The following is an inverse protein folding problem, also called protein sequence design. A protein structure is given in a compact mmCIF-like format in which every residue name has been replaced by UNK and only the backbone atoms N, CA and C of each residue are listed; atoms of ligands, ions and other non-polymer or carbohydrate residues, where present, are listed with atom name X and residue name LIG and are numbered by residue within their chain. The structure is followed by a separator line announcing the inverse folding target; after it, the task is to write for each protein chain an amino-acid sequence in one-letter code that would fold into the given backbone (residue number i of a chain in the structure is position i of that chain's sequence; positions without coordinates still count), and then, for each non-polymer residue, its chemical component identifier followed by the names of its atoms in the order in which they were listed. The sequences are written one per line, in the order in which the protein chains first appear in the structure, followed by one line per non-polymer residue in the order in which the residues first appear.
data_IF_262784812020
#
_entry.id   IF_262784812020
#
_cell.length_a   1.000
_cell.length_b   1.000
_cell.length_c   1.000
_cell.angle_alpha   90.00
_cell.angle_beta   90.00
_cell.angle_gamma   90.00
#
_symmetry.space_group_name_H-M   'P 1'
#
loop_
_entity.id
_entity.type
_entity.pdbx_description
1 polymer ?
#
# COMPACT_ATOMS: atom_id res chain seq x y z
N UNK A 1 -11.49 24.72 21.84
CA UNK A 1 -10.67 25.70 20.76
C UNK A 1 -9.99 24.92 20.23
N UNK A 2 -9.81 25.41 19.10
CA UNK A 2 -8.98 25.16 17.83
C UNK A 2 -7.31 25.18 18.35
N UNK A 3 -6.70 23.91 17.97
CA UNK A 3 -5.15 23.85 18.15
C UNK A 3 -4.39 24.86 17.18
N UNK A 4 -3.55 25.59 17.47
CA UNK A 4 -2.97 26.51 16.64
C UNK A 4 -2.54 25.57 15.17
N UNK A 5 -2.04 25.25 14.70
CA UNK A 5 -0.90 24.65 13.38
C UNK A 5 0.34 24.84 14.02
N UNK A 6 1.37 25.39 14.48
CA UNK A 6 2.53 25.64 14.60
C UNK A 6 2.86 24.71 16.23
N UNK A 7 1.50 24.82 17.10
CA UNK A 7 1.06 23.76 18.40
C UNK A 7 1.10 22.08 17.95
N UNK A 8 -0.03 22.15 16.72
CA UNK A 8 0.27 20.72 16.52
C UNK A 8 1.14 19.87 15.85
N UNK A 9 1.84 20.87 14.66
CA UNK A 9 3.45 20.26 14.20
C UNK A 9 4.04 19.85 15.26
N UNK A 10 4.03 21.30 16.70
CA UNK A 10 4.94 20.27 17.62
C UNK A 10 4.65 19.05 18.32
N UNK A 11 3.37 18.76 18.56
CA UNK A 11 2.95 17.31 19.18
C UNK A 11 3.10 16.33 18.59
N UNK A 12 2.95 17.26 16.99
CA UNK A 12 3.05 15.88 15.99
C UNK A 12 4.86 15.38 15.80
N UNK A 13 5.07 16.47 15.86
CA UNK A 13 7.01 16.46 15.87
C UNK A 13 7.30 15.43 16.78
N UNK A 14 6.66 15.82 18.31
CA UNK A 14 7.25 15.39 19.71
C UNK A 14 7.08 13.68 19.78
N UNK A 15 5.57 13.53 19.17
CA UNK A 15 5.31 12.30 18.92
C UNK A 15 5.23 11.33 18.23
N UNK A 16 6.55 11.55 16.77
CA UNK A 16 6.76 10.70 15.73
C UNK A 16 8.30 10.52 16.47
N UNK A 17 8.84 11.97 17.20
CA UNK A 17 10.23 11.12 17.67
C UNK A 17 10.15 10.19 18.92
N UNK A 18 8.74 10.10 19.77
CA UNK A 18 8.85 9.18 20.70
C UNK A 18 8.27 7.93 20.19
N UNK A 19 7.62 7.70 18.68
CA UNK A 19 7.44 6.51 18.36
C UNK A 19 8.29 5.61 17.12
N UNK A 20 9.06 6.95 16.93
CA UNK A 20 9.99 6.34 15.74
C UNK A 20 10.97 7.60 15.74
N UNK A 21 11.89 6.90 16.91
CA UNK A 21 13.39 7.52 17.25
C UNK A 21 14.64 7.48 16.08
N UNK A 22 14.02 6.30 14.94
CA UNK A 22 15.19 6.20 13.94
C UNK A 22 14.96 6.68 12.85
N UNK A 23 15.85 6.45 11.61
CA UNK A 23 15.23 7.21 10.18
C UNK A 23 14.35 5.51 9.87
N UNK A 24 14.86 4.44 10.14
CA UNK A 24 14.64 3.51 9.67
C UNK A 24 13.32 3.02 10.41
N UNK A 25 12.89 3.39 11.57
CA UNK A 25 12.01 3.19 12.68
C UNK A 25 11.07 3.97 12.13
N UNK A 26 11.58 5.56 11.74
CA UNK A 26 10.26 6.38 11.33
C UNK A 26 9.83 5.73 9.70
N UNK A 27 10.86 5.37 8.61
CA UNK A 27 10.28 4.68 7.60
C UNK A 27 9.29 3.07 7.97
N UNK A 28 9.84 2.43 8.74
CA UNK A 28 8.67 1.44 8.76
C UNK A 28 7.28 2.10 9.43
N UNK A 29 7.17 2.53 9.90
CA UNK A 29 6.28 3.81 10.77
C UNK A 29 5.62 4.17 9.09
N UNK A 30 6.44 4.95 8.71
CA UNK A 30 5.93 6.06 7.31
C UNK A 30 4.85 5.08 6.05
N UNK A 31 5.90 4.00 5.97
CA UNK A 31 5.58 2.98 5.16
C UNK A 31 4.08 2.60 5.33
N UNK A 32 3.78 2.80 6.42
CA UNK A 32 2.25 2.22 7.09
C UNK A 32 1.69 3.21 7.35
N UNK A 33 0.74 3.95 6.21
CA UNK A 33 0.12 5.35 6.40
C UNK A 33 -1.11 5.13 7.32
N UNK A 34 -1.79 3.97 7.80
CA UNK A 34 -2.24 3.26 8.92
C UNK A 34 -1.94 4.46 10.27
N UNK A 35 -0.76 4.35 11.11
CA UNK A 35 0.36 5.24 11.81
C UNK A 35 0.39 6.42 11.94
N UNK A 36 -0.24 6.94 10.40
CA UNK A 36 -0.09 8.66 10.38
C UNK A 36 -1.62 9.06 10.06
N UNK A 37 -2.06 7.91 9.78
CA UNK A 37 -3.89 8.29 9.87
C UNK A 37 -4.15 8.36 11.41
N UNK A 38 -3.67 7.17 12.34
CA UNK A 38 -4.24 7.63 13.75
C UNK A 38 -3.57 8.25 14.42
N UNK A 39 -1.82 8.88 14.19
CA UNK A 39 -1.64 9.86 15.23
C UNK A 39 -2.20 11.20 14.60
N UNK A 40 -2.46 11.63 13.56
CA UNK A 40 -2.67 12.57 12.65
C UNK A 40 -4.38 12.80 12.74
N UNK A 41 -4.84 11.75 12.79
CA UNK A 41 -6.40 11.78 12.65
C UNK A 41 -7.82 11.59 13.22
N UNK A 42 -6.97 10.17 14.30
CA UNK A 42 -7.78 9.57 14.82
C UNK A 42 -9.03 9.14 14.43
N UNK A 43 -8.33 8.89 13.18
CA UNK A 43 -8.99 7.08 11.96
C UNK A 43 -8.76 5.72 13.26
N UNK A 44 -9.76 4.60 13.11
CA UNK A 44 -8.82 3.50 13.09
C UNK A 44 -8.30 3.04 12.07
N UNK A 45 -6.68 2.30 12.43
CA UNK A 45 -5.62 2.03 11.52
C UNK A 45 -6.24 1.02 11.03
N UNK A 46 -6.10 1.07 9.86
CA UNK A 46 -6.33 -0.67 8.72
C UNK A 46 -4.93 -1.01 8.98
N UNK A 47 -5.39 -2.78 9.02
CA UNK A 47 -3.79 -3.34 8.97
C UNK A 47 -3.45 -3.44 7.31
N UNK A 48 -1.90 -3.96 7.35
CA UNK A 48 -1.70 -4.22 5.44
C UNK A 48 -2.45 -5.38 5.18
N UNK A 49 -2.93 -6.07 6.05
CA UNK A 49 -4.02 -7.78 5.22
C UNK A 49 -5.35 -6.67 5.24
N UNK A 50 -5.72 -5.58 5.96
CA UNK A 50 -7.34 -5.31 5.63
C UNK A 50 -7.39 -4.46 4.64
N UNK A 51 -5.89 -3.40 4.37
CA UNK A 51 -6.21 -3.00 3.15
C UNK A 51 -5.75 -3.61 1.81
N UNK A 52 -5.50 -4.87 1.77
CA UNK A 52 -4.85 -6.05 0.92
C UNK A 52 -5.92 -6.58 0.50
N UNK A 53 -7.07 -6.79 1.63
CA UNK A 53 -8.29 -7.47 1.64
C UNK A 53 -9.51 -6.38 0.68
N UNK A 54 -9.42 -5.06 1.01
CA UNK A 54 -10.44 -4.32 0.19
C UNK A 54 -10.16 -3.93 -0.14
N UNK A 55 -9.00 -3.49 -1.28
CA UNK A 55 -8.48 -3.33 -2.39
C UNK A 55 -9.13 -3.81 -3.21
N UNK A 56 -9.89 -5.39 -3.32
CA UNK A 56 -10.29 -5.94 -4.59
C UNK A 56 -11.91 -5.19 -4.69
N UNK A 57 -12.80 -5.05 -3.22
CA UNK A 57 -14.13 -4.01 -3.26
C UNK A 57 -13.92 -2.73 -3.52
N UNK A 58 -13.25 -2.15 -3.19
CA UNK A 58 -12.66 -0.48 -3.11
C UNK A 58 -12.49 0.18 -4.37
N UNK A 59 -11.59 -1.14 -5.21
CA UNK A 59 -11.08 -0.69 -6.65
C UNK A 59 -11.94 -1.72 -7.84
N UNK A 60 -13.22 -2.15 -7.49
CA UNK A 60 -13.97 -3.46 -8.22
C UNK A 60 -13.90 -2.94 -9.72
N UNK A 61 -14.31 -1.25 -9.75
CA UNK A 61 -14.51 -0.91 -10.89
C UNK A 61 -13.26 -0.83 -11.65
N UNK A 62 -12.01 -0.15 -11.25
CA UNK A 62 -11.14 -0.33 -12.21
C UNK A 62 -10.49 -1.85 -12.70
N UNK A 63 -10.71 -2.69 -11.40
CA UNK A 63 -10.41 -4.06 -12.05
C UNK A 63 -11.35 -4.88 -12.92
N UNK A 64 -12.47 -4.15 -12.86
CA UNK A 64 -13.60 -4.52 -13.93
C UNK A 64 -13.19 -3.94 -15.63
N UNK A 65 -12.75 -2.89 -15.92
CA UNK A 65 -12.16 -2.17 -16.30
C UNK A 65 -11.23 -2.98 -17.25
N UNK A 66 -10.17 -3.64 -16.85
CA UNK A 66 -9.20 -4.60 -17.70
C UNK A 66 -9.55 -6.08 -17.68
N UNK A 67 -9.03 -6.80 -18.76
CA UNK A 67 -9.13 -8.32 -19.20
C UNK A 67 -9.11 -9.55 -17.27
N UNK A 68 -9.62 -10.63 -17.10
CA UNK A 68 -9.94 -11.04 -15.88
C UNK A 68 -8.48 -11.40 -15.52
N UNK A 69 -7.29 -11.92 -16.26
CA UNK A 69 -6.37 -12.32 -15.91
C UNK A 69 -5.25 -11.37 -15.44
N UNK A 70 -5.66 -10.06 -15.72
CA UNK A 70 -4.69 -8.81 -15.50
C UNK A 70 -5.22 -8.36 -14.40
N UNK A 71 -6.65 -8.52 -14.07
CA UNK A 71 -7.16 -8.59 -12.55
C UNK A 71 -6.95 -9.15 -12.16
N UNK A 72 -6.32 -9.98 -11.87
CA UNK A 72 -6.19 -11.43 -10.66
C UNK A 72 -4.47 -10.99 -10.61
N UNK A 73 -4.25 -10.95 -12.05
CA UNK A 73 -2.31 -10.40 -11.44
C UNK A 73 -2.31 -9.21 -10.75
N UNK A 74 -2.86 -8.24 -10.82
CA UNK A 74 -2.89 -6.67 -10.10
C UNK A 74 -3.43 -7.60 -8.92
N UNK A 75 -4.72 -8.11 -8.52
CA UNK A 75 -5.16 -8.63 -6.81
C UNK A 75 -4.15 -9.16 -6.05
N UNK A 76 -3.20 -10.45 -7.24
CA UNK A 76 -2.21 -11.00 -6.64
C UNK A 76 -0.76 -9.90 -5.82
N UNK A 77 -0.77 -9.00 -7.25
CA UNK A 77 0.12 -8.00 -6.43
C UNK A 77 -0.34 -7.37 -5.60
N UNK A 78 -1.09 -6.82 -5.28
CA UNK A 78 -2.23 -6.28 -3.70
C UNK A 78 -1.98 -7.19 -3.09
N UNK A 79 -1.94 -8.17 -3.03
CA UNK A 79 -1.92 -9.20 -1.72
C UNK A 79 -0.64 -9.85 -1.37
N UNK A 80 0.44 -9.48 -1.87
CA UNK A 80 1.64 -9.14 -1.43
C UNK A 80 2.18 -8.42 -0.19
N UNK A 81 1.07 -7.11 -0.33
CA UNK A 81 1.88 -5.80 0.26
C UNK A 81 1.06 -6.35 1.82
N UNK A 82 0.09 -7.33 2.05
CA UNK A 82 0.03 -7.70 3.22
C UNK A 82 1.51 -8.66 3.94
N UNK A 83 2.58 -9.09 3.41
CA UNK A 83 3.20 -9.49 4.22
C UNK A 83 4.32 -8.95 4.16
N UNK A 84 4.97 -7.50 3.75
CA UNK A 84 5.85 -6.31 4.02
C UNK A 84 5.39 -5.44 3.39
N UNK A 85 4.78 -5.13 3.57
CA UNK A 85 4.40 -3.37 2.89
C UNK A 85 4.57 -2.89 1.81
N UNK A 86 5.07 -2.20 1.35
CA UNK A 86 6.15 -1.20 0.53
C UNK A 86 7.02 -2.42 -0.24
N UNK A 87 8.05 -2.86 1.03
CA UNK A 87 9.25 -3.13 0.75
C UNK A 87 9.25 -4.66 -0.60
N UNK A 88 7.72 -5.84 -0.22
CA UNK A 88 8.03 -6.84 -0.89
C UNK A 88 7.63 -5.97 -2.83
N UNK A 89 6.82 -4.43 -2.78
CA UNK A 89 6.05 -3.94 -3.56
C UNK A 89 7.42 -3.53 -5.03
N UNK A 90 8.36 -3.21 -3.70
CA UNK A 90 9.38 -2.68 -4.21
C UNK A 90 10.51 -3.49 -4.83
N UNK A 91 10.59 -4.96 -4.66
CA UNK A 91 11.78 -6.42 -4.77
C UNK A 91 11.11 -6.97 -5.96
N UNK A 92 12.36 -6.78 -6.73
CA UNK A 92 12.62 -7.68 -8.20
C UNK A 92 11.66 -9.09 -8.12
N UNK A 93 11.95 -9.53 -6.97
CA UNK A 93 11.55 -11.02 -6.66
C UNK A 93 10.22 -10.82 -6.65
N UNK A 94 8.97 -9.55 -6.91
CA UNK A 94 8.04 -9.57 -6.76
C UNK A 94 6.99 -10.43 -7.39
N UNK A 95 7.56 -10.37 -8.77
CA UNK A 95 6.88 -11.31 -10.05
C UNK A 95 7.10 -12.42 -10.05
N UNK A 96 8.38 -13.08 -9.18
CA UNK A 96 8.40 -14.72 -9.30
C UNK A 96 7.45 -15.38 -8.50
N UNK A 97 7.07 -14.59 -6.80
CA UNK A 97 5.99 -15.07 -5.94
C UNK A 97 5.12 -16.04 -6.69
N UNK A 98 4.84 -17.49 -5.72
CA UNK A 98 4.24 -18.39 -6.23
C UNK A 98 2.82 -17.96 -6.49
N UNK A 99 2.34 -17.07 -5.35
CA UNK A 99 1.26 -16.10 -5.81
C UNK A 99 0.90 -15.57 -7.04
N UNK A 100 2.27 -14.58 -7.93
CA UNK A 100 1.95 -13.72 -8.27
C UNK A 100 2.29 -14.34 -9.33
N UNK A 101 3.09 -15.63 -10.09
CA UNK A 101 2.67 -16.92 -11.13
C UNK A 101 1.89 -17.12 -11.12
N UNK A 102 1.09 -17.54 -10.37
CA UNK A 102 -0.31 -18.30 -10.58
C UNK A 102 -1.55 -17.60 -11.05
N UNK A 103 -1.28 -16.25 -11.06
CA UNK A 103 -2.21 -15.13 -11.56
C UNK A 103 -1.68 -14.83 -13.09
N UNK A 104 -0.56 -15.48 -13.42
CA UNK A 104 -0.57 -14.73 -14.60
C UNK A 104 0.89 -14.26 -14.75
N UNK A 105 1.70 -13.66 -13.96
CA UNK A 105 2.67 -13.12 -13.58
C UNK A 105 3.07 -11.92 -14.44
N UNK A 106 4.58 -11.53 -15.03
CA UNK A 106 4.65 -9.94 -15.51
C UNK A 106 4.79 -10.10 -17.03
N UNK A 107 4.62 -11.65 -17.35
CA UNK A 107 4.06 -12.04 -18.55
C UNK A 107 3.11 -11.21 -19.08
N UNK A 108 1.86 -11.59 -18.08
CA UNK A 108 0.45 -11.05 -18.55
C UNK A 108 0.13 -9.41 -18.62
N UNK A 109 0.89 -8.69 -17.24
CA UNK A 109 0.62 -7.23 -17.47
C UNK A 109 1.64 -6.59 -18.69
N UNK A 110 3.11 -7.33 -19.23
CA UNK A 110 3.05 -6.58 -20.28
C UNK A 110 2.41 -6.96 -21.44
N UNK A 111 1.52 -8.39 -21.39
CA UNK A 111 0.74 -8.54 -22.49
C UNK A 111 -0.36 -6.91 -22.59
N UNK A 112 -0.76 -6.73 -21.21
CA UNK A 112 -1.79 -5.58 -21.37
C UNK A 112 -1.16 -3.86 -21.52
N UNK A 113 -0.09 -3.93 -20.85
CA UNK A 113 0.82 -2.26 -20.91
C UNK A 113 2.39 -2.58 -20.26
N UNK A 114 2.58 -1.55 -19.81
CA UNK A 114 3.83 -0.84 -19.05
C UNK A 114 3.34 -1.63 -17.59
N UNK A 115 4.11 -2.93 -17.14
CA UNK A 115 4.43 -3.40 -15.78
C UNK A 115 4.79 -2.51 -14.96
N UNK A 116 5.43 -1.47 -14.66
CA UNK A 116 5.65 -0.32 -14.23
C UNK A 116 4.65 0.67 -13.59
N UNK A 117 3.38 0.80 -15.02
CA UNK A 117 2.70 2.42 -14.71
C UNK A 117 1.72 1.36 -13.92
N UNK A 118 1.53 0.14 -13.95
CA UNK A 118 0.47 -1.45 -13.12
C UNK A 118 0.89 -1.05 -12.04
N UNK A 119 1.96 -1.30 -11.63
CA UNK A 119 2.41 -1.57 -10.19
C UNK A 119 2.18 0.04 -9.27
N UNK A 120 2.41 0.91 -10.00
CA UNK A 120 2.29 2.56 -9.55
C UNK A 120 0.95 2.53 -8.77
N UNK A 121 0.23 2.64 -9.90
CA UNK A 121 -0.99 2.27 -9.81
C UNK A 121 -1.72 1.70 -8.64
N UNK A 122 -1.56 -0.10 -8.99
CA UNK A 122 -1.49 -0.41 -7.57
C UNK A 122 -1.36 -0.21 -6.66
N UNK A 123 0.03 0.34 -6.06
CA UNK A 123 0.83 0.73 -5.20
C UNK A 123 -0.49 2.31 -4.46
N UNK A 124 -0.57 3.10 -5.38
CA UNK A 124 -1.54 4.14 -5.25
C UNK A 124 -2.72 3.38 -4.82
N UNK A 125 -3.25 2.67 -5.18
CA UNK A 125 -4.55 1.92 -4.99
C UNK A 125 -4.65 1.69 -3.59
N UNK A 126 -3.73 0.98 -3.22
CA UNK A 126 -3.62 0.69 -2.05
C UNK A 126 -3.27 1.47 -0.79
N UNK A 127 -3.23 2.97 -0.98
CA UNK A 127 -2.79 3.42 0.09
C UNK A 127 -4.33 4.94 0.02
N UNK A 128 -4.93 4.54 -0.94
CA UNK A 128 -6.70 5.20 -0.78
C UNK A 128 -7.27 4.38 -0.60
N UNK A 129 -7.59 2.76 0.29
CA UNK A 129 -8.54 1.44 0.74
C UNK A 129 -8.58 2.25 1.74
#
# INVERSE_FOLDING_TARGET
MPVPLEVYKQLLAERLLAEAPTLDAFRALWVSFDVLAELGYGLAPRTRRERAEAFTYKHADWLSSMPAQIAATVTALAGQFAKAGIEVLENPQLFNTPAVKKAGGLKTLQAFGKPLDMLRETKERLFTV
#
